data_IF_222012204714
#
_entry.id   IF_222012204714
#
_cell.length_a   1.000
_cell.length_b   1.000
_cell.length_c   1.000
_cell.angle_alpha   90.00
_cell.angle_beta   90.00
_cell.angle_gamma   90.00
#
_symmetry.space_group_name_H-M   'P 1'
#
loop_
_entity.id
_entity.type
_entity.pdbx_description
1 polymer ?
#
# COMPACT_ATOMS: atom_id res chain seq x y z
N UNK A 1 29.66 -51.52 8.34
CA UNK A 1 29.08 -51.01 8.85
C UNK A 1 29.08 -49.31 9.01
N UNK A 2 28.92 -48.48 8.02
CA UNK A 2 28.89 -47.33 8.17
C UNK A 2 27.21 -46.61 8.34
N UNK A 3 26.86 -46.46 9.50
CA UNK A 3 25.48 -45.62 9.56
C UNK A 3 25.85 -44.53 9.46
N UNK A 4 24.94 -43.49 8.46
CA UNK A 4 25.02 -42.96 8.49
C UNK A 4 23.51 -41.41 8.98
N UNK A 5 23.78 -40.86 9.63
CA UNK A 5 23.47 -39.94 10.71
C UNK A 5 22.18 -39.18 9.88
N UNK A 6 20.52 -39.47 9.90
CA UNK A 6 19.36 -38.76 9.23
C UNK A 6 19.51 -36.99 10.27
N UNK A 7 19.53 -36.42 8.82
CA UNK A 7 19.03 -34.93 8.95
C UNK A 7 17.67 -34.61 10.41
N UNK A 8 17.98 -34.14 11.01
CA UNK A 8 16.45 -33.73 12.31
C UNK A 8 15.42 -32.83 11.43
N UNK A 9 14.26 -33.51 11.76
CA UNK A 9 13.52 -32.90 10.95
C UNK A 9 12.62 -31.99 12.23
N UNK A 10 13.13 -32.21 13.45
CA UNK A 10 12.62 -31.40 14.64
C UNK A 10 13.05 -30.11 14.89
N UNK A 11 14.54 -29.09 13.85
CA UNK A 11 14.55 -28.10 14.67
C UNK A 11 13.76 -27.14 13.28
N UNK A 12 13.15 -27.67 12.25
CA UNK A 12 12.12 -26.60 11.46
C UNK A 12 10.92 -26.36 12.11
N UNK A 13 10.19 -27.13 12.29
CA UNK A 13 9.08 -27.08 13.09
C UNK A 13 8.78 -25.91 14.50
N UNK A 14 10.02 -26.13 15.31
CA UNK A 14 9.78 -25.17 16.39
C UNK A 14 10.35 -23.54 16.07
N UNK A 15 10.70 -22.81 14.33
CA UNK A 15 10.96 -22.08 14.02
C UNK A 15 9.84 -21.42 13.09
N UNK A 16 9.45 -22.41 13.03
CA UNK A 16 7.67 -22.03 12.12
C UNK A 16 6.66 -21.54 12.64
N UNK A 17 6.49 -22.01 14.24
CA UNK A 17 5.61 -21.98 15.45
C UNK A 17 6.04 -20.81 15.93
N UNK A 18 7.01 -20.31 16.19
CA UNK A 18 7.55 -18.76 16.34
C UNK A 18 7.29 -17.84 15.64
N UNK A 19 7.09 -17.84 14.43
CA UNK A 19 7.25 -17.08 13.57
C UNK A 19 5.63 -16.49 13.20
N UNK A 20 4.81 -17.78 13.15
CA UNK A 20 3.26 -17.46 13.03
C UNK A 20 2.78 -17.05 14.69
N UNK A 21 3.63 -17.05 15.92
CA UNK A 21 3.16 -16.83 17.21
C UNK A 21 3.42 -15.09 17.05
N UNK A 22 4.90 -15.21 16.29
CA UNK A 22 5.22 -13.67 16.32
C UNK A 22 4.19 -12.73 15.42
N UNK A 23 3.47 -13.18 14.61
CA UNK A 23 2.62 -12.54 13.84
C UNK A 23 1.20 -12.13 14.58
N UNK A 24 1.10 -13.82 15.22
CA UNK A 24 -0.51 -13.23 15.69
C UNK A 24 -0.20 -12.16 16.57
N UNK A 25 0.98 -12.26 17.53
CA UNK A 25 1.39 -11.27 18.55
C UNK A 25 1.11 -9.79 18.30
N UNK A 26 1.25 -9.46 16.67
CA UNK A 26 1.71 -8.34 16.42
C UNK A 26 0.38 -7.52 16.07
N UNK A 27 -0.65 -8.62 15.33
CA UNK A 27 -1.98 -8.63 15.17
C UNK A 27 -2.80 -8.41 16.42
N UNK A 28 -2.64 -8.61 17.59
CA UNK A 28 -2.76 -8.73 19.26
C UNK A 28 -2.72 -7.22 19.60
N UNK A 29 -1.00 -6.86 19.11
CA UNK A 29 -1.17 -5.50 19.85
C UNK A 29 -1.86 -4.34 19.23
N UNK A 30 -1.80 -4.40 17.89
CA UNK A 30 -2.59 -3.74 17.10
C UNK A 30 -4.00 -3.02 17.64
N UNK A 31 -4.64 -4.29 18.57
CA UNK A 31 -6.25 -4.21 18.52
C UNK A 31 -6.44 -3.81 19.95
N UNK A 32 -5.23 -3.58 20.61
CA UNK A 32 -4.91 -2.68 22.28
C UNK A 32 -4.94 -1.21 22.44
N UNK A 33 -5.01 -0.97 21.36
CA UNK A 33 -4.29 0.59 21.04
C UNK A 33 -6.29 1.56 20.95
N UNK A 34 -7.20 0.61 21.47
CA UNK A 34 -8.55 1.37 21.13
C UNK A 34 -8.88 1.84 22.06
N UNK A 35 -8.84 2.80 22.69
CA UNK A 35 -9.30 3.61 23.82
C UNK A 35 -8.80 4.89 24.56
N UNK A 36 -8.08 5.77 23.68
CA UNK A 36 -7.74 7.34 24.35
C UNK A 36 -8.77 7.49 24.22
N UNK A 37 -8.84 7.92 25.41
CA UNK A 37 -10.43 8.96 25.90
C UNK A 37 -10.50 9.66 24.90
N UNK A 38 -11.57 9.93 24.17
CA UNK A 38 -11.87 10.67 23.04
C UNK A 38 -11.98 12.20 23.60
N UNK A 39 -12.61 12.18 24.85
CA UNK A 39 -12.27 13.45 25.67
C UNK A 39 -11.08 14.09 25.11
N UNK A 40 -9.68 13.16 25.33
CA UNK A 40 -8.67 14.10 25.34
C UNK A 40 -7.97 14.10 23.75
N UNK A 41 -8.98 14.40 22.68
CA UNK A 41 -8.92 14.20 21.35
C UNK A 41 -10.01 15.19 20.88
N UNK A 42 -10.39 15.80 21.89
CA UNK A 42 -11.30 16.59 21.63
C UNK A 42 -11.03 18.16 21.77
N UNK A 43 -10.41 18.46 20.64
CA UNK A 43 -9.84 20.37 20.70
C UNK A 43 -10.77 21.12 19.80
N UNK A 44 -10.92 22.35 20.14
CA UNK A 44 -10.93 23.21 19.08
C UNK A 44 -9.96 23.65 18.31
N UNK A 45 -10.25 23.32 16.92
CA UNK A 45 -9.62 23.42 16.01
C UNK A 45 -9.77 24.67 15.35
N UNK A 46 -8.25 24.96 14.55
CA UNK A 46 -7.74 26.27 14.46
C UNK A 46 -8.91 27.04 12.97
N UNK A 47 -8.58 27.64 12.20
CA UNK A 47 -9.70 27.48 10.88
C UNK A 47 -8.62 27.03 10.21
N UNK A 48 -7.28 26.71 10.12
CA UNK A 48 -7.17 25.99 9.02
C UNK A 48 -7.09 24.46 8.51
N UNK A 49 -7.97 23.62 9.79
CA UNK A 49 -8.52 22.46 9.95
C UNK A 49 -9.88 21.77 10.27
N UNK A 50 -9.99 21.03 9.60
CA UNK A 50 -11.61 20.26 10.05
C UNK A 50 -11.71 19.55 10.60
N UNK A 51 -12.69 18.66 11.49
CA UNK A 51 -12.46 17.53 12.22
C UNK A 51 -13.90 17.00 11.59
N UNK A 52 -13.54 15.30 11.42
CA UNK A 52 -14.59 14.57 10.58
C UNK A 52 -14.95 13.66 12.49
N UNK A 53 -15.40 14.03 12.64
CA UNK A 53 -16.15 13.29 13.69
C UNK A 53 -16.82 11.60 13.29
N UNK A 54 -16.93 10.82 13.82
CA UNK A 54 -17.49 9.37 13.30
C UNK A 54 -18.23 8.74 14.78
N UNK A 55 -19.81 8.80 14.94
CA UNK A 55 -20.78 8.79 15.46
C UNK A 55 -20.54 6.86 16.33
N UNK A 56 -21.39 6.59 17.01
CA UNK A 56 -21.16 4.86 17.49
C UNK A 56 -22.68 4.67 16.31
N UNK A 57 -23.12 5.49 15.54
CA UNK A 57 -24.09 4.73 15.05
C UNK A 57 -23.69 4.90 13.64
N UNK A 58 -22.40 4.97 13.74
CA UNK A 58 -21.65 4.60 12.32
C UNK A 58 -21.84 6.37 10.87
N UNK A 59 -22.48 7.25 11.60
CA UNK A 59 -22.93 8.27 10.64
C UNK A 59 -21.78 9.62 10.68
N UNK A 60 -21.48 10.38 9.92
CA UNK A 60 -20.24 10.50 9.89
C UNK A 60 -20.59 12.25 9.64
N UNK A 61 -20.08 13.87 10.91
CA UNK A 61 -20.32 15.13 11.23
C UNK A 61 -18.99 15.08 10.44
N UNK A 62 -18.86 16.39 9.66
CA UNK A 62 -17.50 17.00 9.45
C UNK A 62 -17.89 18.57 9.64
N UNK A 63 -17.10 19.10 10.42
CA UNK A 63 -17.15 20.21 10.72
C UNK A 63 -16.45 20.76 11.57
N UNK A 64 -15.98 22.03 12.50
CA UNK A 64 -15.01 22.84 13.35
C UNK A 64 -15.87 22.52 14.66
N UNK A 65 -14.78 22.25 15.97
CA UNK A 65 -15.84 22.12 17.39
C UNK A 65 -15.49 23.30 17.16
N UNK A 66 -16.12 24.00 17.80
CA UNK A 66 -15.94 25.75 18.15
C UNK A 66 -16.64 25.62 19.30
N UNK A 67 -17.16 24.88 20.26
CA UNK A 67 -16.70 24.85 21.58
C UNK A 67 -16.89 23.14 22.13
N UNK A 68 -16.27 23.19 23.09
CA UNK A 68 -16.49 22.21 24.25
C UNK A 68 -17.16 21.93 25.76
N UNK A 69 -18.56 21.95 25.89
CA UNK A 69 -18.91 21.75 27.02
C UNK A 69 -18.96 20.51 28.15
N UNK A 70 -19.08 20.01 28.81
CA UNK A 70 -18.98 19.41 29.98
C UNK A 70 -19.53 17.38 29.23
N UNK A 71 -20.91 17.63 28.40
CA UNK A 71 -21.36 16.25 27.91
C UNK A 71 -21.52 16.97 26.31
N UNK A 72 -21.83 18.06 26.24
CA UNK A 72 -21.64 18.20 24.20
C UNK A 72 -20.71 19.21 23.50
N UNK A 73 -20.30 18.91 22.61
CA UNK A 73 -19.79 19.51 21.44
C UNK A 73 -20.36 20.66 20.88
N UNK A 74 -20.03 21.80 20.27
CA UNK A 74 -20.89 23.09 19.78
C UNK A 74 -19.46 22.50 18.43
N UNK A 75 -20.46 22.09 16.82
CA UNK A 75 -19.31 21.76 16.07
C UNK A 75 -20.47 22.99 14.89
N UNK A 76 -19.51 23.55 14.42
CA UNK A 76 -19.83 24.41 12.79
C UNK A 76 -19.50 23.64 11.59
N UNK A 77 -20.54 23.41 10.81
CA UNK A 77 -20.76 22.58 9.64
C UNK A 77 -21.47 23.64 8.70
N UNK A 78 -21.40 22.74 7.41
CA UNK A 78 -22.09 23.81 5.82
C UNK A 78 -23.10 23.92 6.37
N UNK A 79 -23.81 23.51 7.79
CA UNK A 79 -25.39 23.31 7.30
C UNK A 79 -25.44 24.23 8.90
N UNK A 80 -24.74 24.74 9.83
CA UNK A 80 -24.60 25.47 10.51
C UNK A 80 -23.81 25.21 12.24
N UNK A 81 -24.61 25.20 13.16
CA UNK A 81 -23.91 25.03 14.23
C UNK A 81 -24.91 23.80 14.89
N UNK A 82 -24.37 22.70 15.07
CA UNK A 82 -24.80 21.46 15.51
C UNK A 82 -24.47 21.25 17.07
N UNK A 83 -25.32 20.59 17.45
CA UNK A 83 -24.68 20.29 19.05
C UNK A 83 -24.96 18.90 19.42
N UNK A 84 -23.48 18.53 19.84
CA UNK A 84 -23.31 16.53 19.25
C UNK A 84 -23.20 16.15 21.18
N UNK A 85 -23.63 15.16 21.33
CA UNK A 85 -23.74 14.64 22.89
C UNK A 85 -22.04 14.23 22.41
N UNK A 86 -21.13 14.10 23.49
CA UNK A 86 -19.65 13.53 23.58
C UNK A 86 -19.96 12.17 23.76
N UNK A 87 -20.87 11.61 24.29
CA UNK A 87 -21.44 9.90 24.71
C UNK A 87 -21.69 9.40 23.28
N UNK A 88 -21.74 10.31 22.34
CA UNK A 88 -22.22 9.80 21.07
C UNK A 88 -20.89 9.73 20.01
N UNK A 89 -19.84 10.53 20.41
CA UNK A 89 -18.75 10.50 19.48
C UNK A 89 -17.65 8.68 19.51
N UNK A 90 -17.74 8.44 18.88
CA UNK A 90 -16.29 7.22 18.25
C UNK A 90 -15.09 7.70 18.66
N UNK A 91 -14.88 8.60 17.46
CA UNK A 91 -13.70 9.14 16.95
C UNK A 91 -13.88 10.60 16.57
N UNK A 92 -12.58 11.24 16.74
CA UNK A 92 -12.18 12.32 16.55
C UNK A 92 -11.14 12.44 15.25
N UNK A 93 -11.06 13.07 14.23
CA UNK A 93 -9.96 12.98 13.42
C UNK A 93 -9.82 14.19 12.64
N UNK A 94 -8.86 15.05 12.99
CA UNK A 94 -8.24 16.39 12.28
C UNK A 94 -8.03 16.30 10.82
N UNK A 95 -8.57 16.96 9.84
CA UNK A 95 -8.11 17.14 8.46
C UNK A 95 -7.84 18.17 8.47
N UNK A 96 -6.98 18.57 7.27
CA UNK A 96 -6.64 19.54 6.56
C UNK A 96 -7.98 20.12 5.72
N UNK A 97 -8.30 21.17 5.64
CA UNK A 97 -9.85 21.80 4.50
C UNK A 97 -9.64 21.39 3.52
N UNK A 98 -8.22 21.74 2.46
CA UNK A 98 -8.15 21.08 1.11
C UNK A 98 -8.46 19.52 0.98
N UNK A 99 -8.47 18.95 1.71
CA UNK A 99 -9.14 17.26 1.59
C UNK A 99 -10.63 17.12 1.82
N UNK A 100 -11.32 18.16 1.69
CA UNK A 100 -12.99 18.74 1.63
C UNK A 100 -13.11 18.82 -0.46
N UNK A 101 -13.60 18.21 -1.07
CA UNK A 101 -13.96 17.48 -2.18
C UNK A 101 -15.49 18.40 -2.65
N UNK A 102 -16.62 18.55 -2.89
CA UNK A 102 -17.51 18.79 -3.08
C UNK A 102 -18.46 18.40 -1.75
N UNK A 103 -18.23 19.06 -0.69
CA UNK A 103 -18.85 18.74 0.82
C UNK A 103 -18.35 17.31 1.33
N UNK A 104 -17.69 16.27 0.70
CA UNK A 104 -16.99 15.20 0.99
C UNK A 104 -15.49 15.41 1.35
N UNK A 105 -15.29 14.40 2.81
CA UNK A 105 -14.13 14.82 3.19
C UNK A 105 -13.36 13.48 2.45
N UNK A 106 -12.08 13.58 1.46
CA UNK A 106 -11.51 12.24 0.71
C UNK A 106 -10.53 12.06 1.69
N UNK A 107 -10.48 11.13 2.16
CA UNK A 107 -9.28 10.65 3.05
C UNK A 107 -7.84 9.96 2.37
N UNK A 108 -6.49 10.37 2.65
CA UNK A 108 -5.12 10.28 1.95
C UNK A 108 -5.31 8.58 1.43
N UNK A 109 -4.98 8.83 0.16
CA UNK A 109 -4.95 8.17 -0.59
C UNK A 109 -4.43 6.53 -0.27
N UNK A 110 -5.03 5.44 0.24
CA UNK A 110 -3.71 3.89 1.50
C UNK A 110 -3.04 3.47 0.65
N UNK A 111 -2.78 3.61 -0.79
CA UNK A 111 -1.84 2.81 -2.06
C UNK A 111 -1.25 3.98 -2.58
N UNK A 112 -0.50 5.31 -2.26
CA UNK A 112 -0.18 5.73 -3.24
C UNK A 112 1.51 5.59 -3.25
N UNK A 113 2.01 4.94 -2.50
CA UNK A 113 3.51 4.14 -3.28
C UNK A 113 3.45 3.10 -4.28
N UNK A 114 2.62 2.96 -4.86
CA UNK A 114 2.49 1.98 -5.76
C UNK A 114 1.39 1.85 -7.29
N UNK A 115 1.92 1.74 -8.06
CA UNK A 115 0.62 1.49 -9.05
C UNK A 115 -0.23 0.16 -8.98
N UNK A 116 -0.22 -0.85 -9.69
CA UNK A 116 -0.40 -2.16 -9.35
C UNK A 116 0.18 -3.21 -8.76
N UNK A 117 1.44 -3.24 -9.51
CA UNK A 117 2.90 -3.87 -9.20
C UNK A 117 3.86 -3.25 -9.30
N UNK A 118 4.20 -1.72 -9.83
CA UNK A 118 5.12 -0.82 -9.80
C UNK A 118 5.13 -0.02 -9.02
N UNK A 119 6.07 0.05 -8.29
CA UNK A 119 6.54 1.35 -7.35
C UNK A 119 6.09 2.79 -7.93
N UNK A 120 5.46 3.67 -7.12
CA UNK A 120 6.00 5.09 -7.54
C UNK A 120 7.08 5.34 -6.67
N UNK A 121 7.08 6.18 -6.93
CA UNK A 121 8.36 7.42 -6.35
C UNK A 121 8.42 7.84 -4.67
N UNK A 122 6.93 7.55 -4.46
CA UNK A 122 7.16 8.13 -3.05
C UNK A 122 7.05 6.96 -1.86
N UNK A 123 8.06 7.42 -0.45
CA UNK A 123 7.74 6.49 0.62
C UNK A 123 6.61 6.70 1.36
N UNK A 124 7.07 5.12 2.01
CA UNK A 124 5.92 4.97 3.44
C UNK A 124 6.89 5.88 4.29
N UNK A 125 5.85 6.84 5.19
CA UNK A 125 6.36 7.55 6.54
C UNK A 125 6.89 6.30 7.46
N UNK A 126 8.04 6.91 8.16
CA UNK A 126 8.60 6.19 9.07
C UNK A 126 7.11 5.37 9.90
N UNK A 127 7.52 4.16 10.33
CA UNK A 127 6.22 3.48 11.10
C UNK A 127 4.86 3.12 10.53
N UNK A 128 5.03 3.82 8.95
CA UNK A 128 3.52 3.15 7.76
C UNK A 128 4.07 2.03 7.65
N UNK A 129 3.16 1.52 7.15
CA UNK A 129 3.29 0.20 6.78
C UNK A 129 1.65 -0.43 6.03
N UNK A 130 2.02 -1.47 5.28
CA UNK A 130 1.00 -2.46 4.75
C UNK A 130 1.17 -3.73 4.46
N UNK A 131 -0.07 -4.63 4.56
CA UNK A 131 -0.30 -5.65 4.50
C UNK A 131 -1.13 -5.78 2.93
N UNK A 132 0.08 -6.30 1.77
CA UNK A 132 -0.68 -6.91 0.27
C UNK A 132 -0.93 -8.32 0.41
N UNK A 133 -2.11 -8.51 -0.78
CA UNK A 133 -1.83 -9.77 -1.58
C UNK A 133 -2.37 -9.79 -2.82
N UNK A 134 -1.29 -9.96 -3.54
CA UNK A 134 -1.48 -10.37 -4.99
C UNK A 134 -1.54 -11.40 -5.66
N UNK A 135 -3.23 -11.25 -6.59
CA UNK A 135 -3.81 -12.49 -7.20
C UNK A 135 -4.11 -13.73 -5.86
N UNK A 136 -4.09 -13.24 -4.70
CA UNK A 136 -4.32 -14.40 -3.75
C UNK A 136 -3.20 -15.16 -3.33
N UNK A 137 -2.48 -15.17 -3.76
CA UNK A 137 -1.11 -15.84 -3.93
C UNK A 137 0.39 -15.75 -3.27
N UNK A 138 0.07 -14.16 -3.43
CA UNK A 138 1.19 -13.28 -2.70
C UNK A 138 1.21 -12.31 -2.01
N UNK A 139 1.03 -13.07 -0.68
CA UNK A 139 1.10 -12.34 0.44
C UNK A 139 1.83 -11.52 0.45
N UNK A 140 2.18 -10.56 0.63
CA UNK A 140 3.51 -9.31 1.69
C UNK A 140 3.12 -8.15 2.42
N UNK A 141 3.95 -8.14 2.87
CA UNK A 141 4.25 -6.47 4.33
C UNK A 141 5.32 -5.68 3.28
N UNK A 142 5.13 -4.56 3.58
CA UNK A 142 5.98 -3.71 3.66
C UNK A 142 6.09 -2.78 4.94
N UNK A 143 7.09 -1.84 5.37
CA UNK A 143 6.99 -0.99 6.37
C UNK A 143 7.83 0.28 6.14
N UNK A 144 7.55 1.63 6.35
CA UNK A 144 8.51 2.68 6.17
C UNK A 144 9.59 2.67 7.46
N UNK A 145 11.04 2.22 7.46
CA UNK A 145 11.66 2.08 8.52
C UNK A 145 12.35 3.84 8.74
N UNK A 146 12.43 4.67 7.56
CA UNK A 146 12.45 6.04 7.81
C UNK A 146 11.38 6.41 6.83
N UNK A 147 11.35 7.56 6.78
CA UNK A 147 10.34 8.93 5.70
C UNK A 147 11.46 8.75 4.62
N UNK A 148 12.56 8.03 4.40
CA UNK A 148 13.20 7.80 3.25
C UNK A 148 13.58 6.43 3.11
N UNK A 149 13.75 5.32 3.70
CA UNK A 149 13.86 4.20 3.28
C UNK A 149 12.27 3.43 3.80
N UNK A 150 11.93 2.11 2.63
CA UNK A 150 10.98 1.36 3.09
C UNK A 150 11.46 0.15 2.68
N UNK A 151 11.37 -1.04 3.30
CA UNK A 151 11.47 -2.51 3.03
C UNK A 151 10.04 -3.43 2.95
N UNK A 152 9.92 -4.31 1.64
CA UNK A 152 8.69 -5.16 1.78
C UNK A 152 9.61 -6.06 1.49
N UNK A 153 8.71 -7.41 1.26
CA UNK A 153 8.78 -8.79 1.27
C UNK A 153 7.39 -9.39 0.98
N UNK A 154 7.10 -10.80 0.90
CA UNK A 154 6.47 -11.48 0.83
C UNK A 154 6.84 -13.25 0.12
N UNK A 155 6.03 -13.76 0.73
CA UNK A 155 6.30 -15.15 -0.13
C UNK A 155 4.86 -15.94 -1.08
N UNK A 156 5.36 -16.22 -1.88
CA UNK A 156 4.37 -17.10 -2.70
C UNK A 156 3.39 -17.92 -1.84
N UNK A 157 1.93 -18.40 -1.89
CA UNK A 157 1.31 -19.44 -1.06
C UNK A 157 0.72 -20.42 -1.95
N UNK A 158 1.28 -21.43 -2.99
CA UNK A 158 0.60 -22.07 -4.31
C UNK A 158 0.19 -23.50 -3.20
N UNK A 159 -0.76 -24.13 -3.65
CA UNK A 159 -0.73 -25.64 -2.79
C UNK A 159 0.38 -26.39 -3.27
N UNK A 160 1.72 -26.45 -3.15
CA UNK A 160 2.60 -27.01 -3.29
C UNK A 160 3.56 -26.98 -2.03
N UNK A 161 4.69 -28.03 -2.07
CA UNK A 161 5.55 -27.75 -0.56
C UNK A 161 5.92 -26.37 -0.32
N UNK A 162 6.68 -26.18 0.84
CA UNK A 162 7.49 -25.34 1.39
C UNK A 162 8.80 -25.04 -0.15
N UNK A 163 9.10 -25.81 -0.09
CA UNK A 163 10.59 -25.80 -1.12
C UNK A 163 9.79 -25.60 -2.09
N UNK A 164 8.77 -25.38 -2.65
CA UNK A 164 8.25 -25.00 -4.17
C UNK A 164 7.95 -23.77 -3.82
N UNK A 165 7.54 -22.71 -2.75
CA UNK A 165 6.97 -21.36 -2.45
C UNK A 165 8.62 -20.36 -3.14
N UNK A 166 8.13 -18.99 -3.29
CA UNK A 166 9.07 -18.33 -3.78
C UNK A 166 9.28 -16.62 -2.80
N UNK A 167 10.28 -16.87 -2.44
CA UNK A 167 10.28 -15.08 -1.40
C UNK A 167 10.52 -14.10 -2.37
N UNK A 168 10.11 -13.23 -2.08
CA UNK A 168 10.50 -11.81 -2.63
C UNK A 168 10.67 -10.90 -1.47
N UNK A 169 11.74 -9.74 -2.06
CA UNK A 169 12.26 -8.82 -1.05
C UNK A 169 12.04 -7.23 -2.12
N UNK A 170 11.64 -6.51 -1.12
CA UNK A 170 11.28 -4.62 -2.01
C UNK A 170 12.04 -3.71 -1.64
N UNK A 171 13.35 -3.93 -1.54
CA UNK A 171 13.64 -2.61 -0.69
C UNK A 171 13.99 -1.32 -1.87
N UNK A 172 13.58 -0.36 -1.02
CA UNK A 172 13.32 0.91 -1.65
C UNK A 172 13.62 2.08 -0.77
N UNK A 173 14.43 3.05 -1.50
CA UNK A 173 15.00 4.15 -0.96
C UNK A 173 14.66 5.54 -1.89
N UNK A 174 14.52 6.49 -1.05
CA UNK A 174 13.99 7.88 -2.02
C UNK A 174 13.42 9.22 -1.21
N UNK A 175 12.36 9.82 -2.06
CA UNK A 175 12.20 10.98 -1.16
C UNK A 175 11.05 12.07 -2.07
N UNK A 176 11.27 12.61 -1.70
CA UNK A 176 10.52 14.55 -2.52
C UNK A 176 11.55 14.83 -2.72
N UNK A 177 11.65 15.33 -3.82
CA UNK A 177 12.65 16.40 -4.33
C UNK A 177 11.48 17.98 -4.85
N UNK A 178 10.85 17.99 -4.86
CA UNK A 178 9.76 19.04 -4.40
C UNK A 178 8.12 18.57 -4.31
N UNK A 179 7.44 19.62 -3.52
CA UNK A 179 5.56 19.24 -2.98
C UNK A 179 5.72 17.87 -4.07
N UNK A 180 5.25 18.14 -5.44
CA UNK A 180 4.60 17.16 -6.72
C UNK A 180 5.48 16.40 -7.57
N UNK A 181 6.86 16.34 -6.70
CA UNK A 181 7.68 15.22 -7.63
C UNK A 181 8.38 14.44 -6.35
N UNK A 182 8.27 13.12 -6.68
CA UNK A 182 9.32 12.03 -5.78
C UNK A 182 10.13 11.12 -6.65
N UNK A 183 10.67 10.96 -6.20
CA UNK A 183 12.05 9.83 -6.82
C UNK A 183 12.00 8.65 -5.77
N UNK A 184 12.66 7.55 -6.54
CA UNK A 184 12.81 6.63 -5.70
C UNK A 184 13.85 5.30 -6.76
N UNK A 185 15.10 4.61 -5.74
CA UNK A 185 15.46 3.41 -6.72
C UNK A 185 15.26 2.30 -5.42
N UNK A 186 14.90 1.20 -6.17
CA UNK A 186 15.06 -0.04 -5.34
C UNK A 186 15.29 -1.00 -6.76
N UNK A 187 14.59 -1.76 -5.51
CA UNK A 187 14.80 -3.65 -6.15
C UNK A 187 13.88 -4.70 -6.08
N UNK A 188 13.19 -5.46 -6.98
CA UNK A 188 12.73 -6.79 -6.53
C UNK A 188 13.61 -7.20 -6.93
N UNK A 189 13.89 -8.38 -5.64
CA UNK A 189 14.74 -9.28 -5.49
C UNK A 189 13.29 -10.55 -5.02
N UNK A 190 13.20 -11.91 -6.45
CA UNK A 190 12.80 -12.75 -5.91
C UNK A 190 13.66 -14.05 -6.09
N UNK A 191 13.54 -15.46 -4.97
CA UNK A 191 14.52 -16.28 -4.76
C UNK A 191 13.56 -17.46 -4.57
N UNK A 192 13.78 -18.68 -4.62
CA UNK A 192 12.81 -20.05 -3.92
C UNK A 192 13.86 -20.54 -3.03
N UNK A 193 13.05 -21.46 -2.52
CA UNK A 193 13.79 -22.12 -1.02
C UNK A 193 14.78 -23.26 -1.70
N UNK A 194 13.92 -23.95 -2.74
CA UNK A 194 15.36 -24.87 -3.14
C UNK A 194 16.03 -24.51 -4.37
N UNK A 195 15.98 -23.36 -5.19
CA UNK A 195 16.65 -22.74 -6.26
C UNK A 195 18.07 -21.66 -5.35
N UNK A 196 18.92 -21.57 -5.74
CA UNK A 196 19.90 -20.88 -5.37
C UNK A 196 20.17 -19.95 -5.98
N UNK A 197 19.37 -19.75 -7.60
CA UNK A 197 19.34 -18.43 -8.28
C UNK A 197 18.10 -17.54 -7.88
N UNK A 198 18.53 -16.46 -7.53
CA UNK A 198 18.09 -15.44 -7.51
C UNK A 198 17.90 -13.96 -9.01
N UNK A 199 16.15 -14.16 -8.92
CA UNK A 199 16.15 -13.24 -10.25
C UNK A 199 15.53 -12.27 -9.60
N UNK A 200 15.41 -10.75 -10.48
CA UNK A 200 15.08 -9.43 -9.94
C UNK A 200 15.16 -8.40 -11.13
N UNK A 201 14.73 -7.38 -10.80
CA UNK A 201 15.02 -5.98 -11.29
C UNK A 201 15.58 -4.85 -10.22
N UNK A 202 16.41 -4.20 -10.33
CA UNK A 202 16.86 -3.05 -9.95
C UNK A 202 15.84 -1.91 -10.78
N UNK A 203 15.61 -0.46 -10.14
CA UNK A 203 14.59 0.14 -11.05
C UNK A 203 15.15 1.35 -10.38
N UNK A 204 14.67 2.52 -11.01
CA UNK A 204 14.66 3.93 -10.74
C UNK A 204 13.25 4.33 -11.38
N UNK A 205 12.51 5.19 -10.06
CA UNK A 205 11.35 5.99 -10.77
C UNK A 205 10.97 6.84 -9.95
N UNK A 206 10.59 8.01 -10.97
CA UNK A 206 9.85 8.99 -10.38
C UNK A 206 8.32 9.33 -10.78
N UNK A 207 7.68 9.89 -10.05
CA UNK A 207 6.11 10.17 -10.00
C UNK A 207 6.04 11.40 -9.82
N UNK A 208 5.30 12.41 -10.62
CA UNK A 208 4.23 13.68 -10.75
C UNK A 208 3.52 13.57 -10.14
N UNK A 209 3.13 14.71 -9.47
CA UNK A 209 1.43 15.36 -9.55
C UNK A 209 1.32 14.75 -8.02
N UNK A 210 0.38 14.84 -7.32
CA UNK A 210 -0.86 14.53 -6.07
C UNK A 210 -0.94 12.94 -5.97
N UNK A 211 -0.80 12.60 -4.73
CA UNK A 211 -1.38 11.15 -4.01
C UNK A 211 -2.68 11.13 -4.95
N UNK A 212 -3.47 11.99 -5.37
CA UNK A 212 -5.13 11.70 -5.95
C UNK A 212 -5.03 11.39 -7.45
N UNK A 213 -3.70 12.47 -8.40
CA UNK A 213 -3.25 12.42 -9.74
C UNK A 213 -2.28 12.47 -10.24
N UNK A 214 -1.62 11.52 -10.71
CA UNK A 214 -0.31 11.42 -10.64
C UNK A 214 0.36 10.50 -12.05
N UNK A 215 1.57 10.82 -12.51
CA UNK A 215 2.14 10.20 -13.23
C UNK A 215 3.34 9.19 -13.05
N UNK A 216 3.62 8.55 -13.34
CA UNK A 216 4.75 7.60 -12.95
C UNK A 216 5.59 7.55 -13.67
N UNK A 217 7.18 7.34 -13.96
CA UNK A 217 7.90 6.56 -14.68
C UNK A 217 9.06 6.35 -14.11
N UNK A 218 9.62 5.05 -15.16
CA UNK A 218 10.78 4.41 -14.51
C UNK A 218 11.69 3.80 -15.49
N UNK A 219 12.50 3.58 -15.21
CA UNK A 219 13.38 2.71 -15.61
C UNK A 219 13.82 1.37 -14.79
N UNK A 220 14.54 0.28 -14.95
CA UNK A 220 14.62 -1.42 -14.48
C UNK A 220 15.71 -2.13 -15.64
N UNK A 221 16.88 -2.51 -14.66
CA UNK A 221 17.27 -3.89 -15.38
C UNK A 221 16.89 -4.95 -14.90
N UNK A 222 16.59 -6.10 -15.63
CA UNK A 222 16.43 -7.21 -14.65
C UNK A 222 17.74 -8.12 -14.58
N UNK A 223 17.89 -8.78 -13.40
CA UNK A 223 19.26 -9.46 -13.01
C UNK A 223 18.77 -11.41 -12.86
N UNK A 224 19.84 -11.93 -13.33
CA UNK A 224 20.04 -13.57 -12.95
C UNK A 224 21.28 -14.02 -12.33
N UNK A 225 20.77 -14.44 -10.84
CA UNK A 225 22.26 -14.47 -10.24
C UNK A 225 23.49 -13.06 -10.43
N UNK A 226 24.29 -13.28 -10.90
CA UNK A 226 25.17 -12.20 -10.93
C UNK A 226 25.00 -11.56 -12.58
N UNK A 227 24.82 -11.89 -13.24
CA UNK A 227 24.35 -11.35 -14.52
C UNK A 227 23.13 -10.43 -15.05
N UNK A 228 23.52 -9.12 -14.99
CA UNK A 228 22.61 -8.23 -15.52
C UNK A 228 22.50 -8.59 -16.48
N UNK A 229 21.06 -7.75 -16.95
CA UNK A 229 20.41 -7.54 -17.99
C UNK A 229 21.44 -6.00 -19.01
N UNK A 230 21.45 -6.55 -20.58
CA UNK A 230 21.78 -5.40 -21.06
C UNK A 230 20.72 -4.29 -21.66
N UNK A 231 19.41 -5.07 -21.75
CA UNK A 231 18.06 -3.95 -22.25
C UNK A 231 17.62 -3.49 -21.03
N UNK A 232 17.39 -2.65 -21.33
CA UNK A 232 16.38 -2.01 -19.76
C UNK A 232 14.65 -2.23 -20.12
N UNK A 233 13.82 -2.12 -18.97
CA UNK A 233 12.36 -2.51 -19.10
C UNK A 233 12.25 -0.64 -18.72
N UNK A 234 11.72 -0.15 -19.54
CA UNK A 234 10.66 1.07 -19.06
C UNK A 234 9.33 0.95 -18.60
N UNK A 235 8.73 1.44 -17.77
CA UNK A 235 7.64 1.75 -16.94
C UNK A 235 7.23 2.83 -17.46
N UNK A 236 5.57 3.11 -17.40
CA UNK A 236 4.90 4.67 -17.60
C UNK A 236 3.49 3.93 -16.88
N UNK A 237 3.46 4.55 -16.04
CA UNK A 237 1.98 4.36 -15.32
C UNK A 237 1.28 5.73 -14.70
N UNK A 238 0.21 5.59 -14.27
CA UNK A 238 -0.91 6.91 -13.59
C UNK A 238 -1.85 6.35 -12.93
N UNK A 239 -2.23 7.39 -11.75
CA UNK A 239 -3.66 7.57 -11.15
C UNK A 239 -4.29 8.24 -11.33
N UNK A 240 -5.54 8.10 -11.39
CA UNK A 240 -6.37 9.30 -11.27
C UNK A 240 -7.64 9.19 -10.85
N UNK A 241 -7.72 10.14 -9.03
CA UNK A 241 -8.87 9.51 -8.66
C UNK A 241 -10.10 10.14 -9.01
N UNK A 242 -11.06 9.46 -9.39
CA UNK A 242 -12.11 10.18 -9.89
C UNK A 242 -13.00 10.50 -9.25
N UNK A 243 -13.20 9.66 -8.08
CA UNK A 243 -14.15 9.90 -6.59
C UNK A 243 -13.60 9.46 -5.55
N UNK A 244 -14.25 9.70 -3.95
CA UNK A 244 -13.68 9.64 -2.95
C UNK A 244 -13.39 8.07 -2.35
N UNK A 245 -14.07 7.11 -3.46
CA UNK A 245 -13.52 5.73 -3.42
C UNK A 245 -13.13 5.26 -4.76
N UNK A 246 -13.12 5.69 -5.91
CA UNK A 246 -12.86 4.89 -6.95
C UNK A 246 -11.26 5.68 -8.09
N UNK A 247 -10.61 5.23 -8.01
CA UNK A 247 -9.84 5.33 -9.19
C UNK A 247 -9.26 4.64 -10.08
N UNK A 248 -8.86 5.48 -11.19
CA UNK A 248 -8.43 4.54 -12.52
C UNK A 248 -6.58 4.75 -12.10
N UNK A 249 -6.39 3.17 -12.65
CA UNK A 249 -5.04 3.39 -12.86
C UNK A 249 -4.61 2.71 -13.72
N UNK A 250 -3.49 3.02 -14.90
CA UNK A 250 -2.50 2.36 -15.58
C UNK A 250 -1.06 1.97 -15.23
N UNK A 251 -0.55 1.00 -15.63
CA UNK A 251 0.46 0.37 -15.52
C UNK A 251 1.30 -0.14 -16.74
N UNK A 252 2.20 0.07 -17.33
CA UNK A 252 2.60 0.01 -18.67
C UNK A 252 3.70 -0.33 -18.77
N UNK A 253 4.86 -1.33 -19.66
CA UNK A 253 5.98 -1.84 -19.55
C UNK A 253 6.41 -2.18 -21.22
N UNK A 254 7.27 -1.53 -21.71
CA UNK A 254 8.00 -1.51 -22.48
C UNK A 254 9.45 -1.91 -22.52
N UNK A 255 10.06 -2.95 -23.21
CA UNK A 255 11.04 -3.99 -23.42
C UNK A 255 11.64 -3.25 -24.66
N UNK A 256 12.59 -2.52 -25.02
CA UNK A 256 12.81 -2.15 -26.01
C UNK A 256 13.91 -3.14 -26.51
N UNK A 257 14.34 -3.29 -28.23
CA UNK A 257 15.17 -4.37 -28.74
C UNK A 257 14.78 -5.88 -28.67
N UNK A 258 13.75 -6.22 -28.13
CA UNK A 258 13.12 -7.72 -28.39
C UNK A 258 11.94 -7.56 -28.92
N UNK A 259 11.78 -9.12 -29.21
CA UNK A 259 10.66 -9.46 -29.93
C UNK A 259 9.29 -9.27 -28.51
N UNK A 260 9.80 -8.88 -27.54
CA UNK A 260 9.14 -9.23 -26.49
C UNK A 260 7.50 -7.84 -26.71
N UNK A 261 6.48 -8.32 -26.77
CA UNK A 261 5.01 -6.86 -26.90
C UNK A 261 5.31 -6.37 -25.66
N UNK A 262 5.24 -5.12 -26.04
CA UNK A 262 4.59 -3.95 -24.55
C UNK A 262 3.23 -4.85 -24.32
N UNK A 263 3.61 -4.42 -22.67
CA UNK A 263 2.94 -5.04 -21.54
C UNK A 263 1.30 -3.73 -21.28
N UNK A 264 1.00 -3.39 -21.55
CA UNK A 264 -0.33 -2.71 -21.55
C UNK A 264 -1.31 -3.18 -20.02
N UNK A 265 -1.71 -2.16 -19.38
CA UNK A 265 -2.61 -2.64 -17.94
C UNK A 265 -3.40 -1.34 -17.48
N UNK A 266 -4.93 -1.37 -17.20
CA UNK A 266 -5.99 0.09 -17.31
C UNK A 266 -6.97 -1.31 -15.67
N UNK A 267 -7.44 -0.34 -15.04
CA UNK A 267 -7.79 -1.04 -14.20
C UNK A 267 -9.11 0.05 -12.86
N UNK A 268 -9.72 -0.41 -11.92
CA UNK A 268 -10.12 0.16 -10.88
C UNK A 268 -9.63 -0.01 -9.38
N UNK A 269 -9.16 0.79 -8.94
CA UNK A 269 -8.70 0.53 -7.47
C UNK A 269 -10.27 1.54 -6.78
N UNK A 270 -10.44 0.42 -5.97
CA UNK A 270 -11.50 0.65 -4.76
C UNK A 270 -11.25 1.16 -3.42
N UNK A 271 -11.26 2.22 -2.70
CA UNK A 271 -10.25 3.02 -1.90
C UNK A 271 -11.40 2.82 -0.73
N UNK A 272 -11.13 2.39 0.44
CA UNK A 272 -11.66 2.55 1.61
C UNK A 272 -10.29 3.91 2.47
N UNK A 273 -10.73 3.99 3.75
CA UNK A 273 -9.78 4.98 4.56
C UNK A 273 -8.38 4.06 4.62
N UNK A 274 -8.74 2.99 5.00
CA UNK A 274 -7.52 2.14 5.20
C UNK A 274 -7.07 0.89 4.31
N UNK A 275 -7.85 0.40 3.13
CA UNK A 275 -7.77 -0.61 2.38
C UNK A 275 -8.27 0.02 0.83
N UNK A 276 -7.47 -0.75 -0.03
CA UNK A 276 -7.58 -0.93 -1.27
C UNK A 276 -7.66 -1.83 -1.73
N UNK A 277 -8.78 -2.19 -2.89
CA UNK A 277 -8.83 -3.65 -3.92
C UNK A 277 -8.63 -2.89 -5.13
N UNK A 278 -7.80 -3.58 -5.95
CA UNK A 278 -7.07 -3.01 -7.56
C UNK A 278 -7.68 -4.24 -7.81
N UNK A 279 -8.82 -3.95 -8.99
CA UNK A 279 -9.56 -4.68 -10.25
C UNK A 279 -8.78 -4.03 -11.54
N UNK A 280 -7.66 -4.74 -12.18
CA UNK A 280 -6.96 -4.59 -13.35
C UNK A 280 -7.33 -5.61 -15.17
N UNK A 281 -6.82 -5.34 -15.59
CA UNK A 281 -6.81 -6.84 -16.70
C UNK A 281 -5.52 -6.16 -17.65
N UNK A 282 -4.21 -6.92 -17.89
CA UNK A 282 -3.34 -6.60 -18.40
C UNK A 282 -3.58 -7.64 -19.78
N UNK A 283 -2.91 -6.76 -20.77
CA UNK A 283 -2.98 -7.28 -21.90
C UNK A 283 -1.22 -6.84 -22.67
N UNK A 284 -0.89 -8.48 -22.98
CA UNK A 284 0.40 -8.61 -23.48
C UNK A 284 -0.45 -7.90 -25.11
N UNK A 285 0.70 -6.55 -26.02
CA UNK A 285 0.79 -6.55 -27.17
C UNK A 285 0.89 -7.58 -28.25
N UNK A 286 -0.08 -7.38 -29.07
CA UNK A 286 -0.22 -8.63 -30.60
C UNK A 286 -0.81 -9.90 -29.90
N UNK A 287 -1.24 -10.18 -28.64
CA UNK A 287 -1.69 -11.41 -28.27
C UNK A 287 -3.19 -11.72 -28.86
N UNK A 288 -3.67 -11.29 -29.59
CA UNK A 288 -4.50 -11.12 -30.30
C UNK A 288 -5.99 -11.20 -29.64
N UNK A 289 -6.26 -11.57 -28.18
CA UNK A 289 -7.13 -10.96 -26.92
C UNK A 289 -7.63 -10.17 -26.74
N UNK A 290 -8.92 -9.52 -27.45
CA UNK A 290 -9.28 -8.29 -26.58
C UNK A 290 -9.50 -8.98 -25.22
N UNK A 291 -9.50 -9.38 -24.14
CA UNK A 291 -9.63 -9.84 -23.19
C UNK A 291 -8.18 -10.04 -22.38
N UNK A 292 -7.53 -8.95 -21.56
CA UNK A 292 -6.72 -9.03 -20.95
C UNK A 292 -6.42 -10.59 -19.74
N UNK A 293 -4.82 -10.92 -18.98
CA UNK A 293 -5.50 -11.47 -17.91
C UNK A 293 -5.55 -10.92 -16.60
N UNK A 294 -7.16 -11.21 -16.00
CA UNK A 294 -7.50 -10.61 -15.11
C UNK A 294 -6.36 -10.29 -13.85
N UNK A 295 -6.03 -9.24 -13.32
CA UNK A 295 -5.66 -8.73 -12.15
C UNK A 295 -6.60 -8.70 -10.79
N UNK A 296 -6.29 -8.93 -9.78
CA UNK A 296 -6.70 -8.53 -8.19
C UNK A 296 -5.52 -8.39 -7.20
N UNK A 297 -5.56 -7.25 -6.90
CA UNK A 297 -4.67 -7.07 -5.39
C UNK A 297 -5.20 -6.41 -3.75
N UNK A 298 -5.39 -6.60 -2.99
CA UNK A 298 -5.86 -6.53 -1.72
C UNK A 298 -4.70 -5.64 -1.39
N UNK A 299 -4.77 -4.00 -0.91
CA UNK A 299 -4.06 -3.87 0.26
C UNK A 299 -4.63 -3.32 1.57
N UNK A 300 -4.08 -3.24 2.78
CA UNK A 300 -4.71 -3.00 3.98
C UNK A 300 -3.06 -2.10 4.92
N UNK A 301 -3.12 -1.05 5.18
CA UNK A 301 -2.82 0.26 5.65
C UNK A 301 -2.63 0.14 6.97
N UNK A 302 -1.80 0.30 8.53
CA UNK A 302 -1.88 -0.10 9.43
C UNK A 302 -0.70 1.28 10.16
#
# INVERSE_FOLDING_TARGET
>A
NFETPMPTKARFRATLTVVCVSLTLIAARASGQATADVRSQLKVADSAHLQVLTLRDGSTLIGRIVAVAQDTLTVESSVGQLSVPIASVRRVQEVASDRMKNGEYWFPNPNATRLFFAPSGRMLEKGDGYVSDYEVFFPGVAVGVTDNISIGGGMSLFPAGLDEQLFYLTPKIGGALQENVNVAVGALIIGGIADESTVGIVYGVGTFGSPDASLTAGLGYGFSGTTMSRTPVAMLGGELRVSRRIGLVTENYIIPDTDANPIFSYGVRLMGEKMTVDLALFNAGGSGSAIGLPFVDFVFRF
#
